data_IF_912908513271
#
_entry.id   IF_912908513271
#
_cell.length_a   1.000
_cell.length_b   1.000
_cell.length_c   1.000
_cell.angle_alpha   90.00
_cell.angle_beta   90.00
_cell.angle_gamma   90.00
#
_symmetry.space_group_name_H-M   'P 1'
#
loop_
_entity.id
_entity.type
_entity.pdbx_description
1 polymer ?
#
# COMPACT_ATOMS: atom_id res chain seq x y z
N UNK A 1 20.29 1.21 11.23
CA UNK A 1 19.21 1.13 10.53
C UNK A 1 18.26 1.43 11.78
N UNK A 2 16.73 2.32 11.67
CA UNK A 2 15.83 2.65 12.55
C UNK A 2 14.95 1.87 12.16
N UNK A 3 14.05 0.97 13.32
CA UNK A 3 12.73 0.27 13.61
C UNK A 3 12.10 1.40 13.88
N UNK A 4 10.70 1.97 13.10
CA UNK A 4 9.66 2.32 13.49
C UNK A 4 8.70 1.53 13.79
N UNK A 5 8.09 1.81 15.46
CA UNK A 5 7.14 1.17 16.27
C UNK A 5 6.35 2.00 16.38
N UNK A 6 5.12 2.78 15.65
CA UNK A 6 4.22 3.36 16.53
C UNK A 6 3.11 2.70 17.44
N UNK A 7 2.81 3.13 18.29
CA UNK A 7 1.32 2.06 19.22
C UNK A 7 0.64 3.14 20.13
N UNK A 8 -0.65 2.50 20.00
CA UNK A 8 -1.50 3.34 20.66
C UNK A 8 -2.65 2.28 21.52
N UNK A 9 -2.58 2.36 22.79
CA UNK A 9 -3.73 1.32 23.60
C UNK A 9 -2.69 0.02 23.09
N UNK A 10 -1.58 -0.38 22.77
CA UNK A 10 -1.34 -1.71 22.73
C UNK A 10 -0.88 -2.47 24.25
N UNK A 11 -0.89 -2.31 25.17
CA UNK A 11 -0.63 -3.03 26.18
C UNK A 11 -0.17 -4.74 26.14
N UNK A 12 -1.50 -4.78 25.54
CA UNK A 12 -1.71 -6.54 25.40
C UNK A 12 -0.67 -7.10 24.20
N UNK A 13 -0.49 -6.25 23.63
CA UNK A 13 0.68 -6.88 21.92
C UNK A 13 2.08 -6.28 22.04
N UNK A 14 2.42 -5.26 22.43
CA UNK A 14 3.64 -4.52 22.38
C UNK A 14 4.87 -5.49 22.81
N UNK A 15 4.80 -6.07 24.02
CA UNK A 15 5.71 -6.83 24.16
C UNK A 15 6.21 -7.77 22.92
N UNK A 16 5.32 -8.59 23.01
CA UNK A 16 5.27 -9.65 21.62
C UNK A 16 6.43 -9.17 20.63
N UNK A 17 5.89 -7.75 19.96
CA UNK A 17 6.10 -7.09 19.13
C UNK A 17 7.57 -6.71 19.10
N UNK A 18 7.72 -5.76 20.24
CA UNK A 18 9.15 -5.40 20.56
C UNK A 18 10.27 -6.50 20.90
N UNK A 19 10.03 -8.17 21.53
CA UNK A 19 10.78 -9.10 21.25
C UNK A 19 10.66 -9.63 20.18
N UNK A 20 10.04 -9.23 19.07
CA UNK A 20 10.12 -10.25 17.75
C UNK A 20 11.22 -8.91 17.45
N UNK A 21 11.83 -7.69 17.35
CA UNK A 21 12.43 -6.84 16.72
C UNK A 21 13.67 -6.79 17.71
N UNK A 22 13.71 -6.91 18.87
CA UNK A 22 14.82 -7.26 19.88
C UNK A 22 15.92 -8.54 19.41
N UNK A 23 14.90 -9.62 18.53
CA UNK A 23 15.58 -11.21 18.85
C UNK A 23 16.16 -11.30 17.12
N UNK A 24 15.74 -9.93 16.13
CA UNK A 24 16.26 -9.93 15.09
C UNK A 24 18.33 -10.56 15.12
N UNK A 25 17.97 -11.13 13.74
CA UNK A 25 19.21 -11.99 13.46
C UNK A 25 20.74 -10.76 13.10
N UNK A 26 20.43 -9.51 12.30
CA UNK A 26 20.64 -8.28 11.69
C UNK A 26 20.79 -7.57 13.59
N UNK A 27 21.95 -7.30 14.16
CA UNK A 27 21.63 -6.55 15.03
C UNK A 27 22.04 -4.90 15.54
N UNK A 28 22.91 -4.27 13.85
CA UNK A 28 22.27 -2.94 13.68
C UNK A 28 21.43 -1.94 13.57
N UNK A 29 20.75 -2.36 14.49
CA UNK A 29 19.43 -1.72 14.46
C UNK A 29 19.72 -0.31 15.82
N UNK A 30 18.42 0.42 15.95
CA UNK A 30 17.39 0.90 16.73
C UNK A 30 16.16 1.28 16.83
N UNK A 31 15.80 0.71 18.02
CA UNK A 31 13.93 0.81 17.08
C UNK A 31 13.01 2.37 18.40
N UNK A 32 12.52 3.07 17.49
CA UNK A 32 12.08 3.54 18.32
C UNK A 32 10.40 3.01 18.37
N UNK A 33 9.85 3.39 19.80
CA UNK A 33 9.07 3.19 20.21
C UNK A 33 7.87 4.58 20.07
N UNK A 34 6.98 4.75 19.31
CA UNK A 34 6.44 5.79 19.26
C UNK A 34 4.93 5.83 19.82
N UNK A 35 5.07 6.09 20.99
CA UNK A 35 3.56 6.24 22.03
C UNK A 35 2.49 7.35 21.13
N UNK A 36 1.59 6.78 21.17
CA UNK A 36 0.41 7.58 19.48
C UNK A 36 -0.58 7.96 20.58
N UNK A 37 -0.35 8.93 21.86
CA UNK A 37 -1.21 9.03 23.13
C UNK A 37 -1.92 7.92 23.59
N UNK A 38 -1.32 6.96 23.90
CA UNK A 38 -1.97 6.27 24.56
C UNK A 38 -2.29 6.19 25.87
N UNK A 39 -3.54 5.64 26.32
CA UNK A 39 -4.27 5.55 27.75
C UNK A 39 -4.05 4.06 28.55
N UNK A 40 -3.89 3.71 27.85
CA UNK A 40 -3.18 2.11 28.39
C UNK A 40 -1.70 2.05 29.43
N UNK A 41 -1.81 0.83 29.53
CA UNK A 41 0.02 0.58 30.34
C UNK A 41 0.67 0.66 29.08
N UNK A 42 0.67 0.80 27.47
CA UNK A 42 1.60 0.40 26.67
C UNK A 42 2.55 1.48 27.25
N UNK A 43 2.65 2.66 27.38
CA UNK A 43 3.86 3.60 27.36
C UNK A 43 5.05 3.08 28.54
N UNK A 44 4.13 2.39 29.87
CA UNK A 44 4.80 2.09 31.31
C UNK A 44 5.85 0.91 29.87
N UNK A 45 5.24 -0.21 29.53
CA UNK A 45 5.58 -1.31 29.03
C UNK A 45 7.04 -0.68 27.68
N UNK A 46 7.07 0.09 27.04
CA UNK A 46 8.02 1.29 27.04
C UNK A 46 8.98 1.09 27.43
N UNK A 47 8.55 1.92 28.08
CA UNK A 47 9.25 2.47 28.91
C UNK A 47 10.47 1.77 30.01
N UNK A 48 9.79 0.42 30.04
CA UNK A 48 10.80 -0.61 30.78
C UNK A 48 11.73 -1.50 29.84
N UNK A 49 11.15 -1.64 28.43
CA UNK A 49 12.11 -1.81 27.35
C UNK A 49 13.71 -0.47 27.09
N UNK A 50 13.05 0.43 27.27
CA UNK A 50 14.43 1.41 26.83
C UNK A 50 15.55 0.82 28.38
N UNK A 51 14.72 1.22 29.32
CA UNK A 51 15.45 0.88 30.54
C UNK A 51 16.30 -0.37 30.44
N UNK A 52 15.72 -1.29 29.29
CA UNK A 52 16.79 -2.52 29.46
C UNK A 52 17.45 -3.02 28.29
N UNK A 53 17.29 -2.34 27.24
CA UNK A 53 18.18 -2.65 25.98
C UNK A 53 18.21 -1.17 25.43
N UNK A 54 19.54 -0.59 25.41
CA UNK A 54 19.96 0.93 24.91
C UNK A 54 19.53 0.90 23.99
N UNK A 55 19.57 0.30 22.91
CA UNK A 55 18.79 0.38 21.54
C UNK A 55 17.60 0.75 21.27
N UNK A 56 16.96 0.70 22.09
CA UNK A 56 14.98 1.03 22.58
C UNK A 56 14.85 2.41 22.96
N UNK A 57 14.70 3.18 21.93
CA UNK A 57 13.69 4.65 22.36
C UNK A 57 12.43 4.81 22.51
N UNK A 58 12.35 5.17 23.60
CA UNK A 58 10.70 5.21 23.57
C UNK A 58 10.57 6.94 22.84
N UNK A 59 9.63 7.45 22.04
CA UNK A 59 9.42 8.30 21.75
C UNK A 59 7.52 8.98 21.70
N UNK A 60 7.75 10.25 22.19
CA UNK A 60 5.85 10.47 22.55
C UNK A 60 5.72 11.52 21.56
N UNK A 61 4.35 11.30 20.97
CA UNK A 61 3.35 11.76 19.75
C UNK A 61 2.49 12.48 20.48
N UNK A 62 2.24 13.45 20.86
CA UNK A 62 1.12 13.84 21.48
C UNK A 62 -0.51 13.64 20.39
N UNK A 63 0.00 14.41 19.39
CA UNK A 63 -1.20 14.84 18.33
C UNK A 63 -1.83 12.73 17.72
N UNK A 64 -2.82 12.41 18.45
CA UNK A 64 -3.61 10.92 17.20
C UNK A 64 -3.58 11.05 16.43
N UNK A 65 -2.99 9.74 15.69
CA UNK A 65 -2.69 9.80 14.23
C UNK A 65 -1.74 9.54 13.85
N UNK A 66 -1.84 7.59 13.33
CA UNK A 66 -0.86 6.70 12.84
C UNK A 66 0.51 7.33 12.31
N UNK A 67 0.18 8.82 11.34
CA UNK A 67 0.80 9.25 10.33
C UNK A 67 1.40 10.57 11.00
N UNK A 68 1.10 10.87 12.23
CA UNK A 68 1.98 11.95 12.93
C UNK A 68 2.64 11.29 13.71
N UNK A 69 2.52 10.02 14.42
CA UNK A 69 3.22 9.03 14.92
C UNK A 69 5.08 8.57 13.90
N UNK A 70 4.61 7.93 13.15
CA UNK A 70 5.12 7.51 11.81
C UNK A 70 5.97 9.04 11.14
N UNK A 71 5.61 10.19 11.71
CA UNK A 71 6.43 11.34 10.76
C UNK A 71 7.30 11.74 11.95
N UNK A 72 6.73 11.16 13.35
CA UNK A 72 7.83 12.11 14.69
C UNK A 72 9.12 11.08 14.30
N UNK A 73 8.67 9.68 13.95
CA UNK A 73 9.81 8.52 14.25
C UNK A 73 10.61 8.87 13.19
N UNK A 74 10.02 8.95 11.75
CA UNK A 74 11.00 9.69 10.98
C UNK A 74 11.95 10.87 10.77
N UNK A 75 11.87 11.67 12.08
CA UNK A 75 12.23 12.75 11.89
C UNK A 75 13.13 12.27 13.52
N UNK A 76 13.42 11.58 14.29
CA UNK A 76 14.10 11.00 15.25
C UNK A 76 15.08 9.95 14.46
N UNK A 77 14.99 9.36 13.70
CA UNK A 77 15.37 7.99 12.97
C UNK A 77 16.71 8.69 12.70
N UNK A 78 17.81 7.61 12.65
CA UNK A 78 19.55 8.00 12.44
C UNK A 78 19.83 7.22 11.37
N UNK A 79 19.22 5.93 11.50
CA UNK A 79 19.38 4.97 10.36
C UNK A 79 19.54 5.07 8.70
N UNK A 80 20.36 4.57 7.91
CA UNK A 80 20.56 5.02 6.67
C UNK A 80 18.99 4.43 5.70
N UNK A 81 18.39 3.19 6.57
CA UNK A 81 17.22 2.80 6.63
C UNK A 81 16.47 2.44 7.75
N UNK A 82 15.18 2.34 7.07
CA UNK A 82 14.02 2.57 7.82
C UNK A 82 12.93 1.58 7.85
N UNK A 83 12.56 0.69 8.80
CA UNK A 83 11.88 -0.54 9.18
C UNK A 83 10.83 -0.41 9.64
N UNK A 84 9.31 -0.48 9.11
CA UNK A 84 8.48 -0.55 9.75
C UNK A 84 8.05 -1.75 10.57
N UNK A 85 7.09 -1.43 11.86
CA UNK A 85 6.38 -2.64 12.43
C UNK A 85 5.60 -2.04 12.98
N UNK A 86 4.18 -2.69 13.11
CA UNK A 86 2.91 -2.68 13.80
C UNK A 86 3.14 -3.45 15.35
N UNK A 87 2.47 -2.55 16.41
CA UNK A 87 2.42 -2.59 18.14
C UNK A 87 1.91 -4.52 18.04
N UNK A 88 0.97 -4.69 17.29
CA UNK A 88 0.14 -6.13 16.75
C UNK A 88 1.01 -7.12 16.18
N UNK A 89 1.74 -6.91 15.14
CA UNK A 89 2.12 -7.72 14.77
C UNK A 89 3.88 -8.34 15.36
N UNK A 90 4.45 -9.38 14.38
CA UNK A 90 4.96 -10.45 14.54
C UNK A 90 6.57 -9.96 13.66
N UNK A 91 7.73 -9.63 13.76
CA UNK A 91 8.90 -9.75 12.71
C UNK A 91 9.19 -11.15 13.10
N UNK A 92 9.73 -12.22 11.91
CA UNK A 92 10.78 -12.94 11.72
C UNK A 92 11.80 -13.19 12.03
N UNK A 93 13.12 -13.76 12.48
CA UNK A 93 14.27 -13.46 12.97
C UNK A 93 15.09 -12.99 12.15
N UNK A 94 14.71 -13.38 10.76
CA UNK A 94 16.02 -13.05 9.36
C UNK A 94 15.24 -11.79 8.88
N UNK A 95 13.96 -11.31 9.45
CA UNK A 95 13.85 -10.13 7.97
C UNK A 95 14.69 -8.65 7.81
N UNK A 96 14.99 -8.35 9.05
CA UNK A 96 15.74 -7.23 8.75
C UNK A 96 17.20 -7.63 8.43
N UNK A 97 17.89 -8.53 8.18
CA UNK A 97 19.22 -9.28 7.39
C UNK A 97 18.79 -9.59 6.20
N UNK A 98 17.68 -10.52 5.95
CA UNK A 98 17.38 -10.59 4.59
C UNK A 98 17.30 -9.59 3.67
N UNK A 99 16.10 -8.02 4.30
CA UNK A 99 15.72 -7.01 3.56
C UNK A 99 16.91 -6.21 3.35
N UNK A 100 18.07 -6.09 4.25
CA UNK A 100 18.68 -5.05 4.36
C UNK A 100 20.38 -5.81 3.01
N UNK A 101 20.19 -7.26 3.15
CA UNK A 101 21.35 -7.81 2.20
C UNK A 101 20.85 -7.26 1.02
N UNK A 102 19.34 -7.23 1.14
CA UNK A 102 18.40 -7.40 -0.92
C UNK A 102 19.31 -5.60 -0.94
N UNK A 103 18.34 -4.58 -0.44
CA UNK A 103 18.67 -3.28 -0.43
C UNK A 103 19.95 -2.69 -0.75
N UNK A 104 21.19 -3.49 0.01
CA UNK A 104 22.65 -3.10 -0.08
C UNK A 104 23.03 -3.78 -1.86
N UNK A 105 22.01 -4.93 -2.41
CA UNK A 105 22.37 -5.80 -3.52
C UNK A 105 21.95 -5.15 -4.59
N UNK A 106 20.45 -4.25 -3.98
CA UNK A 106 19.79 -3.77 -5.26
C UNK A 106 19.82 -1.71 -5.02
N UNK A 107 20.75 -1.26 -5.45
CA UNK A 107 20.65 0.30 -5.25
C UNK A 107 19.28 0.76 -5.46
N UNK A 108 18.47 0.37 -7.07
CA UNK A 108 17.61 0.56 -7.69
C UNK A 108 16.56 0.83 -6.84
N UNK A 109 16.24 -0.33 -5.82
CA UNK A 109 14.75 -0.64 -5.00
C UNK A 109 15.23 0.41 -4.29
N UNK A 110 14.15 0.86 -3.77
CA UNK A 110 13.92 2.32 -3.11
C UNK A 110 13.03 1.84 -1.45
N UNK A 111 11.81 0.86 -2.27
CA UNK A 111 11.12 0.28 -0.66
C UNK A 111 11.23 -1.81 -1.36
N UNK A 112 11.13 -2.16 -0.19
CA UNK A 112 11.49 -3.07 -0.09
C UNK A 112 11.10 -4.33 0.54
N UNK A 113 9.12 -4.85 0.71
CA UNK A 113 8.43 -6.00 1.53
C UNK A 113 8.84 -6.93 2.03
N UNK A 114 8.15 -7.97 2.30
CA UNK A 114 8.19 -9.46 2.59
C UNK A 114 6.65 -9.56 2.21
N UNK A 115 6.53 -11.56 1.81
CA UNK A 115 5.56 -12.04 2.34
C UNK A 115 5.49 -12.03 3.58
N UNK A 116 3.96 -11.89 3.94
CA UNK A 116 3.06 -11.80 5.04
C UNK A 116 2.42 -13.69 5.33
N UNK A 117 2.54 -13.99 6.77
CA UNK A 117 1.82 -14.94 7.10
C UNK A 117 0.21 -14.26 7.99
N UNK A 118 -0.58 -14.19 7.48
CA UNK A 118 -1.68 -14.05 7.52
C UNK A 118 -2.43 -14.58 9.49
N UNK A 119 -2.45 -14.53 10.24
CA UNK A 119 -3.01 -14.62 11.64
C UNK A 119 -4.37 -13.64 12.17
N UNK A 120 -4.82 -14.34 12.56
CA UNK A 120 -6.43 -13.68 12.94
C UNK A 120 -6.85 -14.49 13.73
N UNK A 121 -7.99 -13.28 14.97
CA UNK A 121 -8.77 -13.65 15.98
C UNK A 121 -10.16 -13.47 15.28
N UNK A 122 -10.25 -12.60 14.22
CA UNK A 122 -11.50 -12.51 13.32
C UNK A 122 -12.36 -13.75 12.74
N UNK A 123 -13.37 -14.03 13.42
CA UNK A 123 -13.84 -15.70 12.64
C UNK A 123 -14.32 -15.61 11.32
N UNK A 124 -14.59 -14.29 10.66
CA UNK A 124 -15.04 -14.08 9.24
C UNK A 124 -13.72 -12.97 9.06
N UNK A 125 -12.80 -13.45 8.35
CA UNK A 125 -11.88 -12.87 7.78
C UNK A 125 -10.92 -13.00 6.00
N UNK A 126 -12.03 -14.03 5.26
CA UNK A 126 -12.04 -14.43 4.07
C UNK A 126 -11.61 -13.30 3.42
N UNK A 127 -12.00 -12.15 3.52
CA UNK A 127 -11.89 -10.94 2.53
C UNK A 127 -10.49 -10.34 2.54
N UNK A 128 -10.01 -10.57 4.30
CA UNK A 128 -8.62 -10.11 4.36
C UNK A 128 -7.28 -11.13 4.34
N UNK A 129 -8.10 -12.25 4.37
CA UNK A 129 -6.88 -13.83 3.90
C UNK A 129 -6.86 -13.72 2.71
N UNK A 130 -7.38 -13.23 1.60
CA UNK A 130 -7.94 -12.99 -0.15
C UNK A 130 -6.57 -11.93 -0.48
N UNK A 131 -6.81 -10.69 0.60
CA UNK A 131 -6.09 -9.59 0.03
C UNK A 131 -4.54 -9.99 0.41
N UNK A 132 -4.31 -10.72 1.52
CA UNK A 132 -2.65 -11.07 1.81
C UNK A 132 -2.53 -11.91 1.02
N UNK A 133 -2.88 -13.39 0.25
CA UNK A 133 -2.71 -13.80 -0.46
C UNK A 133 -2.52 -12.92 -1.69
N UNK A 134 -3.09 -12.29 -1.94
CA UNK A 134 -2.95 -11.49 -3.36
C UNK A 134 -1.74 -10.45 -2.92
N UNK A 135 -1.62 -9.87 -2.44
CA UNK A 135 -0.36 -8.91 -2.29
C UNK A 135 0.65 -9.71 -2.02
N UNK A 136 1.09 -10.97 -1.51
CA UNK A 136 1.90 -11.75 -1.52
C UNK A 136 2.39 -12.47 -2.71
N UNK A 137 1.46 -12.29 -4.53
CA UNK A 137 1.99 -12.66 -5.53
C UNK A 137 2.74 -11.19 -6.03
N UNK A 138 2.28 -10.39 -6.01
CA UNK A 138 2.86 -9.37 -6.63
C UNK A 138 4.46 -9.29 -5.53
N UNK A 139 5.34 -9.32 -6.43
CA UNK A 139 7.33 -9.59 -5.51
C UNK A 139 8.31 -8.36 -6.60
N UNK A 140 7.22 -8.40 -8.36
CA UNK A 140 8.71 -7.05 -8.87
C UNK A 140 8.00 -5.76 -9.08
N UNK A 141 9.34 -5.18 -9.40
CA UNK A 141 8.71 -3.54 -9.33
C UNK A 141 7.69 -3.39 -10.72
N UNK A 142 7.53 -4.03 -11.61
CA UNK A 142 6.71 -3.99 -12.81
C UNK A 142 5.32 -4.71 -12.02
N UNK A 143 5.59 -5.64 -11.60
CA UNK A 143 3.62 -6.14 -11.05
C UNK A 143 3.80 -5.12 -9.29
N UNK A 144 4.51 -4.76 -8.78
CA UNK A 144 4.24 -3.28 -8.10
C UNK A 144 3.53 -1.83 -8.78
N UNK A 145 4.18 -1.73 -9.76
CA UNK A 145 3.84 -0.84 -10.47
C UNK A 145 2.20 -0.60 -10.88
N UNK A 146 2.28 -1.92 -12.02
CA UNK A 146 0.64 -2.26 -12.46
C UNK A 146 -0.30 -2.57 -11.20
N UNK A 147 0.25 -3.17 -10.42
CA UNK A 147 -0.89 -3.71 -9.52
C UNK A 147 -1.56 -2.40 -8.57
N UNK A 148 -0.39 -1.23 -8.10
CA UNK A 148 -0.74 -0.21 -7.35
C UNK A 148 -2.36 0.43 -7.37
N UNK A 149 -3.11 0.62 -8.37
CA UNK A 149 -4.48 0.86 -8.35
C UNK A 149 -4.97 0.02 -8.41
N UNK A 150 -4.98 -1.73 -8.44
CA UNK A 150 -6.05 -2.34 -7.87
C UNK A 150 -6.15 -2.24 -6.29
N UNK A 151 -5.34 -2.37 -5.78
CA UNK A 151 -5.34 -2.30 -3.72
C UNK A 151 -3.87 -2.01 -3.93
N UNK A 152 -3.24 -1.68 -2.71
CA UNK A 152 -1.93 -1.36 -1.90
C UNK A 152 -1.30 -2.69 -2.15
N UNK A 153 0.02 -2.84 -2.45
CA UNK A 153 0.25 -3.87 -3.26
C UNK A 153 1.59 -4.38 -1.90
N UNK A 154 1.82 -3.30 -0.63
CA UNK A 154 2.85 -3.76 0.61
C UNK A 154 2.19 -3.65 1.71
N UNK A 155 1.97 -4.72 2.27
CA UNK A 155 1.97 -4.75 3.59
C UNK A 155 2.83 -3.81 4.44
N UNK A 156 1.89 -2.34 5.12
CA UNK A 156 2.96 -1.70 5.84
C UNK A 156 3.81 -2.03 7.03
N UNK A 157 3.68 -3.05 7.60
CA UNK A 157 4.39 -3.45 9.02
C UNK A 157 5.37 -4.56 7.96
N UNK A 158 5.82 -4.98 6.95
CA UNK A 158 6.85 -5.55 6.28
C UNK A 158 7.87 -4.73 5.66
N UNK A 159 7.78 -3.42 5.57
CA UNK A 159 8.43 -2.76 4.58
C UNK A 159 9.66 -2.02 5.44
N UNK A 160 10.92 -1.98 4.51
CA UNK A 160 11.83 -1.71 4.82
C UNK A 160 12.17 -0.62 3.66
N UNK A 161 12.20 0.67 3.80
CA UNK A 161 12.84 1.42 2.81
C UNK A 161 14.04 2.28 3.09
N UNK A 162 14.59 3.00 1.54
CA UNK A 162 15.82 4.26 2.10
C UNK A 162 15.25 5.14 2.33
N UNK A 163 15.80 5.92 3.91
CA UNK A 163 15.68 7.13 4.91
C UNK A 163 15.67 7.88 3.84
N UNK A 164 16.41 8.57 3.03
CA UNK A 164 16.74 9.75 1.51
C UNK A 164 15.58 9.27 1.30
N UNK A 165 14.43 8.43 0.69
CA UNK A 165 13.12 8.77 0.21
C UNK A 165 12.38 9.85 0.63
N UNK A 166 12.84 10.22 1.78
CA UNK A 166 11.67 10.69 3.07
C UNK A 166 11.98 12.35 2.76
N UNK A 167 13.34 12.86 2.60
CA UNK A 167 14.16 13.95 2.44
C UNK A 167 13.78 14.59 0.49
N UNK A 168 13.78 13.19 0.16
CA UNK A 168 13.39 13.62 -1.55
C UNK A 168 12.16 14.08 -1.79
N UNK A 169 10.75 12.78 -1.40
CA UNK A 169 9.84 12.68 -1.59
C UNK A 169 8.73 13.43 -0.34
N UNK A 170 9.33 12.89 0.44
CA UNK A 170 8.96 13.70 1.73
C UNK A 170 8.21 11.96 2.61
N UNK A 171 7.58 12.44 3.80
CA UNK A 171 6.56 11.27 4.92
C UNK A 171 5.40 11.18 4.76
N UNK A 172 5.01 10.95 5.38
CA UNK A 172 3.36 10.05 5.59
C UNK A 172 2.47 11.87 5.37
N UNK A 173 0.88 11.71 4.66
CA UNK A 173 0.43 12.72 4.64
C UNK A 173 -0.45 12.46 5.76
N UNK A 174 -1.00 13.37 6.74
CA UNK A 174 -1.77 13.72 7.99
C UNK A 174 -2.66 14.20 7.89
N UNK A 175 -3.37 14.04 6.56
CA UNK A 175 -4.81 14.23 6.78
C UNK A 175 -5.97 12.94 6.22
N UNK A 176 -7.02 13.19 5.84
CA UNK A 176 -7.65 11.93 6.44
C UNK A 176 -7.87 11.10 5.32
N UNK A 177 -6.73 10.76 5.36
CA UNK A 177 -6.14 9.47 3.94
C UNK A 177 -5.81 8.09 4.17
N UNK A 178 -5.84 6.98 3.70
CA UNK A 178 -4.84 6.15 3.61
C UNK A 178 -3.22 6.72 3.85
N UNK A 179 -2.82 6.47 5.04
CA UNK A 179 -1.71 7.55 4.53
C UNK A 179 -0.60 6.60 3.85
N UNK A 180 -0.30 5.12 3.92
CA UNK A 180 0.56 4.02 3.83
C UNK A 180 0.82 3.93 2.25
N UNK A 181 -0.76 4.22 1.61
CA UNK A 181 -1.16 3.86 -0.29
C UNK A 181 -0.96 5.53 -0.44
N UNK A 182 -0.87 6.52 -0.04
CA UNK A 182 -0.70 7.76 -0.40
C UNK A 182 1.00 7.75 -0.85
N UNK A 183 1.16 7.19 0.35
CA UNK A 183 3.05 7.33 0.30
C UNK A 183 3.43 6.24 -0.76
N UNK A 184 3.10 4.95 -1.35
CA UNK A 184 3.32 4.37 -2.18
C UNK A 184 3.05 5.25 -3.24
N UNK A 185 1.78 5.17 -3.84
CA UNK A 185 1.75 5.88 -4.77
C UNK A 185 1.98 7.13 -5.05
N UNK A 186 3.02 8.17 -3.84
CA UNK A 186 3.52 9.15 -4.56
C UNK A 186 4.90 8.97 -4.79
N UNK A 187 5.45 7.86 -4.01
CA UNK A 187 6.62 7.60 -4.30
C UNK A 187 6.60 6.77 -5.54
N UNK A 188 6.09 6.05 -5.85
CA UNK A 188 5.74 5.37 -7.46
C UNK A 188 6.02 6.24 -8.34
N UNK A 189 4.83 7.25 -8.10
CA UNK A 189 4.93 8.32 -9.16
C UNK A 189 6.21 8.93 -9.59
N UNK A 190 6.87 9.31 -8.56
CA UNK A 190 8.12 9.59 -8.80
C UNK A 190 8.96 8.75 -9.23
N UNK A 191 8.91 7.45 -9.62
CA UNK A 191 9.55 6.49 -10.35
C UNK A 191 10.45 5.62 -9.27
N UNK A 192 10.61 5.73 -7.84
CA UNK A 192 10.69 4.85 -7.10
C UNK A 192 10.40 3.55 -7.16
N UNK A 193 11.64 2.40 -7.27
CA UNK A 193 10.98 0.84 -7.78
C UNK A 193 11.01 0.42 -6.62
N UNK A 194 9.76 -0.75 -6.37
CA UNK A 194 9.59 -1.74 -5.24
C UNK A 194 9.53 -2.94 -5.62
N UNK A 195 10.14 -3.10 -4.47
CA UNK A 195 9.48 -5.51 -4.67
C UNK A 195 9.46 -5.64 -2.89
N UNK A 196 9.48 -6.94 -3.21
CA UNK A 196 9.03 -7.71 -2.40
C UNK A 196 9.95 -9.37 -1.91
N UNK A 197 10.16 -9.11 -1.10
CA UNK A 197 10.78 -10.66 -0.77
C UNK A 197 10.04 -11.70 -0.84
N UNK A 198 10.09 -12.61 -1.73
CA UNK A 198 9.47 -14.30 -2.05
C UNK A 198 9.24 -14.94 -0.54
N UNK A 199 10.22 -14.40 0.48
CA UNK A 199 9.93 -15.09 1.92
C UNK A 199 8.58 -14.18 2.71
N UNK A 200 8.45 -15.30 3.67
CA UNK A 200 7.34 -14.72 4.85
C UNK A 200 8.35 -14.32 5.42
N UNK A 201 8.38 -13.06 5.73
CA UNK A 201 9.08 -12.79 7.48
C UNK A 201 8.33 -11.95 8.22
N UNK A 202 6.92 -11.69 8.32
CA UNK A 202 6.26 -11.01 9.12
C UNK A 202 5.07 -11.87 9.84
N UNK A 203 4.30 -11.99 10.59
CA UNK A 203 2.92 -12.36 10.98
C UNK A 203 2.49 -11.33 11.12
N UNK A 204 1.23 -11.35 10.06
CA UNK A 204 0.46 -9.77 10.05
C UNK A 204 -0.93 -10.05 10.98
N UNK A 205 -0.96 -10.08 11.58
CA UNK A 205 -2.06 -10.22 13.07
C UNK A 205 -3.17 -9.75 12.61
N UNK A 206 -4.24 -10.28 12.48
CA UNK A 206 -5.84 -9.57 12.37
C UNK A 206 -6.78 -9.64 13.46
N UNK A 207 -7.36 -8.71 14.03
CA UNK A 207 -8.20 -8.41 14.91
C UNK A 207 -8.94 -7.26 14.61
N UNK A 208 -10.38 -7.84 15.43
CA UNK A 208 -11.65 -6.86 15.26
C UNK A 208 -11.46 -5.52 15.32
N UNK A 209 -10.73 -4.75 16.37
CA UNK A 209 -10.60 -3.42 16.73
C UNK A 209 -9.42 -2.61 15.82
N UNK A 210 -8.96 -2.99 14.62
CA UNK A 210 -7.58 -2.62 14.06
C UNK A 210 -7.98 -1.86 13.16
N UNK A 211 -7.22 -0.56 12.60
CA UNK A 211 -7.46 0.39 12.52
C UNK A 211 -8.10 0.35 10.92
N UNK A 212 -7.50 -0.08 10.19
CA UNK A 212 -8.13 -0.68 8.59
C UNK A 212 -10.03 -1.63 9.18
N UNK A 213 -9.84 -1.76 9.91
CA UNK A 213 -11.44 -2.31 10.36
C UNK A 213 -12.60 -0.93 10.67
N UNK A 214 -11.94 0.03 11.43
CA UNK A 214 -12.78 0.53 12.36
C UNK A 214 -12.61 2.21 12.08
N UNK A 215 -11.05 2.34 11.34
CA UNK A 215 -11.58 4.34 11.24
C UNK A 215 -11.85 4.82 9.84
N UNK A 216 -12.34 5.74 9.54
CA UNK A 216 -13.34 6.16 8.25
C UNK A 216 -12.04 6.52 7.46
N UNK A 217 -10.93 6.59 7.55
CA UNK A 217 -9.46 6.69 6.67
C UNK A 217 -9.43 5.50 5.91
N UNK A 218 -9.95 4.41 6.21
CA UNK A 218 -9.72 2.95 5.54
C UNK A 218 -11.02 2.37 4.55
N UNK A 219 -12.24 3.55 4.47
CA UNK A 219 -13.45 3.12 3.65
C UNK A 219 -12.90 2.59 2.46
N UNK A 220 -13.51 1.66 1.46
CA UNK A 220 -13.18 1.67 0.16
C UNK A 220 -13.56 2.65 -0.90
N UNK A 221 -14.12 3.69 -0.13
CA UNK A 221 -14.49 4.85 -1.16
C UNK A 221 -13.04 6.13 -0.96
N UNK A 222 -13.00 6.01 0.78
CA UNK A 222 -11.79 6.88 0.79
C UNK A 222 -10.26 6.02 0.23
N UNK A 223 -9.88 4.95 -0.08
CA UNK A 223 -9.08 4.22 -0.63
C UNK A 223 -9.38 4.72 -2.16
N UNK A 224 -10.45 4.50 -2.82
CA UNK A 224 -11.12 4.73 -4.74
C UNK A 224 -10.48 6.26 -4.66
N UNK A 225 -10.89 7.09 -3.89
CA UNK A 225 -10.84 8.74 -4.08
C UNK A 225 -9.42 9.09 -4.04
N UNK A 226 -8.49 8.33 -3.49
CA UNK A 226 -6.87 8.62 -3.26
C UNK A 226 -6.25 7.93 -5.03
N UNK A 227 -6.87 6.58 -5.01
CA UNK A 227 -6.40 6.39 -6.38
C UNK A 227 -6.89 6.82 -7.56
N UNK A 228 -7.83 7.38 -7.51
CA UNK A 228 -8.41 8.83 -8.92
C UNK A 228 -7.72 9.55 -9.21
N UNK A 229 -7.02 10.83 -7.64
CA UNK A 229 -6.45 11.53 -8.07
C UNK A 229 -5.15 10.81 -8.49
N UNK A 230 -4.37 9.79 -8.41
CA UNK A 230 -3.40 9.43 -8.78
C UNK A 230 -3.25 8.40 -10.10
N UNK A 231 -4.64 8.17 -10.55
CA UNK A 231 -4.75 7.02 -11.73
C UNK A 231 -5.23 8.93 -12.51
N UNK A 232 -5.17 10.03 -12.37
CA UNK A 232 -5.53 11.00 -13.30
C UNK A 232 -4.53 11.15 -13.21
N UNK A 233 -3.40 11.41 -12.78
CA UNK A 233 -2.00 12.49 -12.47
C UNK A 233 -1.23 11.47 -13.55
N UNK A 234 -1.43 10.15 -13.26
CA UNK A 234 -0.49 9.37 -14.24
C UNK A 234 -1.14 9.42 -15.99
N UNK A 235 -2.25 9.26 -16.14
CA UNK A 235 -2.77 9.64 -17.32
C UNK A 235 -2.16 10.96 -17.45
N UNK A 236 -2.68 11.85 -17.55
CA UNK A 236 -2.29 13.28 -17.92
C UNK A 236 -0.75 13.24 -18.22
N UNK A 237 0.31 12.98 -17.20
CA UNK A 237 1.76 12.95 -17.00
C UNK A 237 2.42 11.79 -18.63
N UNK A 238 1.48 10.75 -18.68
CA UNK A 238 1.83 9.52 -19.81
C UNK A 238 1.80 10.42 -21.23
N UNK A 239 0.01 10.92 -21.01
CA UNK A 239 -0.78 10.75 -22.64
C UNK A 239 -0.99 12.29 -22.84
N UNK A 240 -0.55 13.40 -22.42
CA UNK A 240 -1.05 14.63 -22.10
C UNK A 240 -2.45 15.00 -22.68
N UNK A 241 -3.56 13.73 -22.43
CA UNK A 241 -4.94 14.16 -22.96
C UNK A 241 -5.30 13.35 -24.39
N UNK A 242 -4.03 12.64 -24.62
CA UNK A 242 -3.74 12.77 -26.29
C UNK A 242 -4.14 11.15 -26.71
N UNK A 243 -4.29 10.26 -25.65
CA UNK A 243 -5.34 9.12 -25.56
C UNK A 243 -6.39 9.10 -25.10
N UNK A 244 -7.15 8.73 -25.87
CA UNK A 244 -8.77 8.62 -25.12
C UNK A 244 -9.13 7.62 -24.29
N UNK A 245 -9.66 7.70 -22.92
CA UNK A 245 -9.55 6.79 -22.03
C UNK A 245 -11.25 6.02 -22.03
N UNK A 246 -11.43 4.75 -22.11
CA UNK A 246 -12.51 3.86 -22.20
C UNK A 246 -12.15 3.68 -20.72
N UNK A 247 -13.77 3.36 -19.97
CA UNK A 247 -13.46 2.27 -18.49
C UNK A 247 -14.59 1.56 -19.18
N UNK A 248 -13.73 0.73 -17.97
CA UNK A 248 -14.42 -1.13 -18.16
C UNK A 248 -15.23 -1.61 -17.29
N UNK A 249 -16.23 -1.48 -17.46
CA UNK A 249 -17.44 -1.84 -16.48
C UNK A 249 -18.65 -1.11 -16.52
N UNK A 250 -19.91 -1.13 -16.73
CA UNK A 250 -20.93 -0.19 -16.47
C UNK A 250 -21.54 -0.70 -15.68
N UNK A 251 -21.39 -0.45 -14.44
CA UNK A 251 -22.18 -1.06 -13.10
C UNK A 251 -22.15 0.17 -12.27
N UNK A 252 -23.47 0.62 -11.83
CA UNK A 252 -23.39 2.58 -11.01
C UNK A 252 -22.18 2.47 -10.15
N UNK A 253 -21.56 1.31 -9.08
CA UNK A 253 -20.68 1.77 -8.88
C UNK A 253 -19.60 1.83 -10.11
N UNK A 254 -19.29 1.90 -11.08
CA UNK A 254 -18.00 2.17 -12.57
C UNK A 254 -18.49 3.06 -12.67
N UNK A 255 -19.72 3.29 -12.63
CA UNK A 255 -19.93 5.11 -13.33
C UNK A 255 -20.02 6.06 -12.33
N UNK A 256 -20.09 5.67 -10.98
CA UNK A 256 -19.69 6.37 -9.96
C UNK A 256 -18.01 6.57 -9.95
N UNK A 257 -17.79 5.76 -9.99
CA UNK A 257 -16.06 6.08 -9.84
C UNK A 257 -15.42 6.66 -11.23
N UNK A 258 -15.99 6.57 -12.24
CA UNK A 258 -15.61 7.09 -13.49
C UNK A 258 -15.94 8.69 -13.15
N UNK A 259 -17.14 9.05 -12.79
CA UNK A 259 -17.28 10.50 -12.69
C UNK A 259 -16.26 11.13 -11.79
N UNK A 260 -16.27 10.33 -10.87
CA UNK A 260 -14.66 10.47 -9.87
C UNK A 260 -13.47 10.95 -10.50
N UNK A 261 -12.97 10.02 -11.34
CA UNK A 261 -12.12 10.95 -12.36
C UNK A 261 -12.25 11.82 -13.33
N UNK A 262 -13.52 12.20 -13.50
CA UNK A 262 -13.25 13.72 -14.14
C UNK A 262 -13.67 14.74 -13.54
N UNK A 263 -13.64 14.36 -11.96
CA UNK A 263 -13.85 15.65 -11.14
C UNK A 263 -11.99 15.81 -10.81
N UNK A 264 -11.40 14.78 -11.07
CA UNK A 264 -9.58 15.01 -11.55
C UNK A 264 -9.09 15.37 -12.96
N UNK A 265 -10.18 15.76 -13.86
CA UNK A 265 -9.72 16.66 -15.19
C UNK A 265 -9.66 15.28 -16.03
N UNK A 266 -10.38 13.74 -15.80
CA UNK A 266 -10.44 12.83 -16.88
C UNK A 266 -11.14 12.89 -18.22
N UNK A 267 -10.97 13.27 -18.90
CA UNK A 267 -12.41 13.53 -20.01
C UNK A 267 -12.20 11.43 -20.77
N UNK A 268 -13.39 11.20 -20.13
CA UNK A 268 -13.87 9.74 -20.39
C UNK A 268 -14.91 9.59 -21.68
N UNK A 269 -13.51 9.11 -23.01
CA UNK A 269 -14.27 9.20 -24.05
C UNK A 269 -15.39 7.90 -23.82
N UNK A 270 -15.47 6.77 -23.81
CA UNK A 270 -16.74 5.36 -23.52
C UNK A 270 -16.39 5.01 -22.55
N UNK A 271 -17.82 3.85 -22.49
CA UNK A 271 -17.55 2.69 -21.60
C UNK A 271 -17.54 1.62 -22.87
N UNK A 272 -16.55 0.31 -22.32
CA UNK A 272 -16.89 -1.18 -22.82
C UNK A 272 -17.21 -2.13 -21.70
N UNK A 273 -18.14 -2.93 -21.99
CA UNK A 273 -18.17 -3.87 -20.74
C UNK A 273 -18.27 -5.22 -21.97
N UNK A 274 -18.70 -6.80 -21.51
CA UNK A 274 -19.18 -7.75 -22.23
C UNK A 274 -20.14 -8.05 -22.59
N UNK A 275 -21.29 -7.08 -22.21
CA UNK A 275 -22.42 -6.81 -22.30
C UNK A 275 -22.95 -5.90 -22.78
N UNK A 276 -23.67 -5.31 -23.63
CA UNK A 276 -23.76 -3.69 -24.08
C UNK A 276 -24.91 -3.82 -23.06
N UNK A 277 -24.19 -2.41 -22.88
CA UNK A 277 -25.38 -1.31 -21.40
C UNK A 277 -25.09 0.24 -21.98
N UNK A 278 -26.36 0.50 -22.17
CA UNK A 278 -26.09 1.91 -22.17
C UNK A 278 -25.84 2.85 -20.76
N UNK A 279 -25.03 3.75 -20.84
CA UNK A 279 -24.47 4.84 -19.68
C UNK A 279 -24.51 5.86 -20.21
N UNK A 280 -25.54 6.53 -19.91
CA UNK A 280 -26.29 7.71 -20.11
C UNK A 280 -25.37 9.20 -20.11
N UNK A 281 -25.13 9.42 -21.57
CA UNK A 281 -24.23 11.01 -21.73
C UNK A 281 -22.56 10.25 -22.32
N UNK A 282 -22.43 8.73 -22.53
CA UNK A 282 -21.68 8.19 -22.84
C UNK A 282 -21.60 7.36 -24.11
N UNK A 283 -20.71 7.14 -24.77
CA UNK A 283 -20.43 6.11 -26.10
C UNK A 283 -20.22 4.97 -25.37
N UNK A 284 -20.77 4.07 -25.89
CA UNK A 284 -20.01 1.92 -25.46
C UNK A 284 -19.45 1.73 -26.95
N UNK A 285 -18.29 0.77 -26.41
CA UNK A 285 -17.49 0.44 -27.53
C UNK A 285 -17.65 -1.00 -26.56
N UNK A 286 -17.88 -1.82 -27.74
CA UNK A 286 -18.38 -3.19 -27.70
C UNK A 286 -16.58 -3.91 -27.05
N UNK A 287 -16.71 -5.03 -25.91
CA UNK A 287 -15.27 -5.62 -25.76
C UNK A 287 -14.25 -5.93 -26.78
N UNK A 288 -14.79 -6.65 -27.70
CA UNK A 288 -14.20 -7.14 -28.87
C UNK A 288 -14.21 -6.01 -29.82
N UNK A 289 -14.20 -4.68 -29.89
CA UNK A 289 -13.95 -3.61 -30.80
C UNK A 289 -13.29 -2.85 -30.00
N UNK A 290 -12.53 -2.82 -29.07
CA UNK A 290 -11.79 -2.04 -28.55
C UNK A 290 -10.51 -1.90 -29.14
N UNK A 291 -10.07 -0.71 -29.46
CA UNK A 291 -8.51 -0.40 -29.88
C UNK A 291 -7.59 -1.18 -29.60
N UNK A 292 -6.50 -1.42 -30.70
CA UNK A 292 -5.65 -1.60 -30.21
C UNK A 292 -4.15 -1.23 -29.74
N UNK A 293 -2.44 -1.48 -29.70
CA UNK A 293 -1.84 -1.08 -28.29
C UNK A 293 -1.49 0.47 -28.86
N UNK A 294 -1.43 1.20 -28.27
CA UNK A 294 -1.43 3.07 -28.02
C UNK A 294 -2.47 3.37 -28.69
N UNK A 295 -3.71 3.21 -29.15
CA UNK A 295 -4.97 4.05 -29.21
C UNK A 295 -5.06 4.37 -28.62
N UNK A 296 -5.69 3.80 -27.26
CA UNK A 296 -6.52 4.18 -26.35
C UNK A 296 -5.73 3.27 -24.64
N UNK A 297 -6.51 3.96 -23.79
CA UNK A 297 -6.67 3.48 -22.69
C UNK A 297 -7.56 3.04 -21.98
N UNK A 298 -7.29 2.08 -21.54
CA UNK A 298 -8.58 0.75 -21.26
C UNK A 298 -8.41 1.33 -19.24
N UNK A 299 -9.08 1.61 -18.51
CA UNK A 299 -9.30 1.84 -17.10
C UNK A 299 -10.41 0.48 -16.15
N UNK A 300 -9.99 -0.31 -16.63
CA UNK A 300 -11.09 -1.32 -15.33
C UNK A 300 -11.26 -0.50 -14.05
N UNK A 301 -12.52 -0.75 -13.92
CA UNK A 301 -13.01 -0.14 -12.43
C UNK A 301 -13.82 -1.58 -12.32
N UNK A 302 -13.64 -2.70 -12.59
CA UNK A 302 -14.50 -4.05 -12.25
C UNK A 302 -13.86 -4.72 -10.84
N UNK A 303 -14.58 -4.74 -9.90
CA UNK A 303 -14.17 -5.02 -8.63
C UNK A 303 -14.21 -6.42 -8.20
N UNK A 304 -15.21 -7.12 -9.08
CA UNK A 304 -15.77 -8.62 -8.90
C UNK A 304 -13.88 -9.43 -8.52
N UNK A 305 -13.78 -10.18 -7.83
CA UNK A 305 -12.76 -10.74 -7.32
C UNK A 305 -12.69 -11.66 -8.62
N UNK A 306 -11.16 -11.82 -8.87
CA UNK A 306 -11.13 -12.51 -9.80
C UNK A 306 -11.17 -12.31 -11.46
N UNK A 307 -12.10 -11.21 -11.59
CA UNK A 307 -12.38 -10.79 -12.92
C UNK A 307 -11.31 -9.70 -13.42
N UNK A 308 -10.50 -9.56 -12.30
CA UNK A 308 -9.36 -8.55 -13.15
C UNK A 308 -8.44 -8.68 -13.73
N UNK A 309 -7.86 -10.14 -13.33
CA UNK A 309 -7.06 -11.26 -14.14
C UNK A 309 -7.42 -11.56 -15.61
N UNK A 310 -9.15 -11.97 -15.25
CA UNK A 310 -9.33 -12.56 -16.89
C UNK A 310 -9.32 -11.17 -17.69
N UNK A 311 -9.84 -10.40 -17.27
CA UNK A 311 -9.84 -9.00 -18.19
C UNK A 311 -8.20 -8.42 -18.29
N UNK A 312 -7.61 -8.32 -17.46
CA UNK A 312 -6.05 -8.61 -18.21
C UNK A 312 -5.36 -9.32 -19.25
N UNK A 313 -6.17 -10.77 -19.08
CA UNK A 313 -5.42 -12.08 -20.18
C UNK A 313 -5.88 -11.84 -21.27
N UNK A 314 -7.48 -11.11 -21.20
CA UNK A 314 -8.11 -10.58 -22.41
C UNK A 314 -7.47 -9.52 -23.46
N UNK A 315 -7.20 -8.47 -22.40
CA UNK A 315 -6.55 -7.55 -23.23
C UNK A 315 -5.50 -7.91 -24.16
N UNK A 316 -4.50 -8.67 -22.92
CA UNK A 316 -3.49 -8.85 -23.52
C UNK A 316 -3.45 -9.87 -24.55
N UNK A 317 -3.85 -11.06 -24.73
CA UNK A 317 -4.06 -11.59 -25.87
C UNK A 317 -4.30 -10.88 -27.12
N UNK A 318 -4.87 -9.60 -27.08
CA UNK A 318 -5.43 -8.70 -28.26
C UNK A 318 -3.85 -7.92 -28.59
N UNK A 319 -2.81 -7.67 -27.69
CA UNK A 319 -1.96 -7.01 -27.87
C UNK A 319 -1.97 -5.52 -27.07
N UNK A 320 -2.79 -5.76 -25.87
CA UNK A 320 -2.85 -4.62 -25.23
C UNK A 320 -1.53 -4.47 -24.21
N UNK A 321 -1.00 -3.77 -23.75
CA UNK A 321 -0.12 -3.85 -22.33
C UNK A 321 -0.03 -3.14 -21.59
N UNK A 322 -0.33 -3.67 -19.89
CA UNK A 322 -0.73 -3.47 -18.23
C UNK A 322 0.39 -2.63 -18.17
N UNK A 323 0.05 -1.61 -17.83
CA UNK A 323 0.33 -0.04 -17.43
C UNK A 323 0.91 0.74 -18.39
N UNK A 324 0.19 0.50 -20.06
CA UNK A 324 0.65 1.80 -20.82
C UNK A 324 -1.00 1.33 -21.56
N UNK A 325 -1.41 0.82 -22.04
CA UNK A 325 -2.91 0.77 -22.64
C UNK A 325 -3.99 0.08 -21.96
N UNK A 326 -3.73 -0.71 -20.43
CA UNK A 326 -4.89 -1.01 -20.02
C UNK A 326 -4.19 -0.93 -18.16
N UNK A 327 -5.26 -0.06 -17.35
CA UNK A 327 -4.81 -0.43 -16.16
C UNK A 327 -6.17 -1.28 -15.27
N UNK A 328 -5.95 -1.89 -14.15
CA UNK A 328 -6.87 -2.59 -13.53
C UNK A 328 -6.43 -1.30 -12.08
N UNK A 329 -7.74 -1.10 -12.03
CA UNK A 329 -7.79 0.61 -11.15
C UNK A 329 -9.11 -0.22 -9.66
N UNK A 330 -9.46 -1.78 -9.38
CA UNK A 330 -10.71 -2.21 -8.91
C UNK A 330 -10.38 -3.70 -8.38
#
# INVERSE_FOLDING_TARGET
MSVLLPFRNAAATLDAAVVSIATQTFTPWELLLIDNASADAGADIARQWAMRDERIHLVHEPRTGIAHALNKGLRTARGRYIARMDADDISLPERLERQIAHLDAHPEIGVLGTRTRFVTTVEKSSGMAWFVNWQNTILDPHMHYVKRFVDVPLAHPSVVFRRELVDEYGGYDTGPIPEDHELWLRWMDAGVRFAKLPEVLVEWRDHAARLSRTHPHYTTEAFFALKAKWIARWLDRKYHGQRPVIIAGTSGLCVARARLLEQFGVRIHAFTDVRTREVEGYRFIPAIDLPGHGKAVIVSMISQRGTGDRIAEFLTARGLVEGRDLLLAA
#
